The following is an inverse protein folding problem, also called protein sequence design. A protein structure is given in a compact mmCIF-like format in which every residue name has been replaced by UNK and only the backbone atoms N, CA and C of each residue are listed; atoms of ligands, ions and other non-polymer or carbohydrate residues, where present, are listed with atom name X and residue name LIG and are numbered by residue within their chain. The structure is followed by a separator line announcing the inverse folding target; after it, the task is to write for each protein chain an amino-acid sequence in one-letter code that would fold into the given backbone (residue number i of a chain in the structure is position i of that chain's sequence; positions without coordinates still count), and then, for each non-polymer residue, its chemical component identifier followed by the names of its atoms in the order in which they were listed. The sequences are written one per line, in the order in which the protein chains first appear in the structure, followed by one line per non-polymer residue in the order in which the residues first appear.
data_IF_645826300086
#
_entry.id   IF_645826300086
#
_cell.length_a   1.000
_cell.length_b   1.000
_cell.length_c   1.000
_cell.angle_alpha   90.00
_cell.angle_beta   90.00
_cell.angle_gamma   90.00
#
_symmetry.space_group_name_H-M   'P 1'
#
loop_
_entity.id
_entity.type
_entity.pdbx_description
1 polymer ?
#
# COMPACT_ATOMS: atom_id res chain seq x y z
N UNK A 1 57.92 -74.52 -26.52
CA UNK A 1 58.35 -73.48 -27.94
C UNK A 1 56.60 -72.88 -27.69
N UNK A 2 57.63 -71.55 -27.71
CA UNK A 2 56.86 -70.34 -28.32
C UNK A 2 55.12 -70.11 -27.90
N UNK A 3 55.40 -68.71 -27.52
CA UNK A 3 53.63 -68.35 -26.63
C UNK A 3 53.49 -67.20 -28.01
N UNK A 4 51.97 -67.18 -27.56
CA UNK A 4 51.87 -65.83 -28.05
C UNK A 4 50.99 -64.86 -27.32
N UNK A 5 50.85 -63.60 -27.55
CA UNK A 5 50.55 -62.79 -26.97
C UNK A 5 48.73 -62.40 -27.08
N UNK A 6 48.13 -62.19 -26.15
CA UNK A 6 47.16 -61.24 -26.19
C UNK A 6 46.98 -59.80 -25.80
N UNK A 7 46.60 -59.04 -26.87
CA UNK A 7 46.15 -57.67 -26.61
C UNK A 7 45.30 -57.50 -25.88
N UNK A 8 45.76 -56.26 -24.59
CA UNK A 8 45.09 -55.42 -23.50
C UNK A 8 43.83 -54.71 -24.26
N UNK A 9 42.74 -55.11 -23.94
CA UNK A 9 41.44 -54.48 -23.93
C UNK A 9 41.52 -53.68 -22.46
N UNK A 10 41.84 -52.59 -22.04
CA UNK A 10 41.36 -51.33 -20.79
C UNK A 10 41.20 -50.44 -21.11
N UNK A 11 40.15 -49.42 -20.58
CA UNK A 11 39.51 -47.97 -20.42
C UNK A 11 38.85 -47.76 -22.16
N UNK A 12 37.58 -47.98 -21.73
CA UNK A 12 36.62 -46.85 -22.01
C UNK A 12 35.21 -47.10 -21.44
N UNK A 13 35.53 -47.26 -20.50
CA UNK A 13 34.29 -47.03 -19.17
C UNK A 13 34.60 -46.02 -17.62
N UNK A 14 35.15 -44.73 -18.28
CA UNK A 14 35.25 -43.84 -17.45
C UNK A 14 35.29 -42.13 -17.51
N UNK A 15 34.44 -42.35 -18.57
CA UNK A 15 34.13 -40.36 -19.56
C UNK A 15 32.66 -40.19 -19.27
N UNK A 16 32.09 -41.06 -18.72
CA UNK A 16 30.51 -40.65 -19.05
C UNK A 16 29.68 -40.16 -18.17
N UNK A 17 30.19 -40.13 -16.42
CA UNK A 17 29.62 -39.75 -15.41
C UNK A 17 30.11 -38.18 -15.10
N UNK A 18 31.04 -37.60 -15.82
CA UNK A 18 31.17 -36.03 -15.31
C UNK A 18 30.75 -34.79 -16.03
N UNK A 19 29.28 -35.58 -17.11
CA UNK A 19 28.36 -34.60 -17.76
C UNK A 19 27.47 -33.88 -16.91
N UNK A 20 27.07 -34.41 -16.30
CA UNK A 20 25.66 -34.55 -15.42
C UNK A 20 25.32 -34.02 -14.05
N UNK A 21 25.98 -32.97 -13.71
CA UNK A 21 26.71 -31.99 -12.27
C UNK A 21 26.19 -30.34 -12.32
N UNK A 22 26.03 -30.41 -13.92
CA UNK A 22 26.05 -28.93 -14.38
C UNK A 22 25.25 -28.17 -14.41
N UNK A 23 23.58 -28.56 -14.27
CA UNK A 23 22.62 -28.15 -14.60
C UNK A 23 21.58 -27.97 -13.69
N UNK A 24 22.41 -27.10 -12.58
CA UNK A 24 21.55 -26.92 -11.38
C UNK A 24 21.47 -26.00 -11.04
N UNK A 25 21.68 -24.84 -11.09
CA UNK A 25 21.79 -23.32 -11.01
C UNK A 25 21.01 -22.53 -11.91
N UNK A 26 19.61 -22.89 -11.94
CA UNK A 26 18.70 -22.58 -12.33
C UNK A 26 18.76 -21.22 -11.39
N UNK A 27 19.17 -20.31 -11.13
CA UNK A 27 19.07 -19.13 -9.91
C UNK A 27 17.88 -18.48 -10.21
N UNK A 28 17.28 -18.56 -8.88
CA UNK A 28 15.91 -17.27 -8.59
C UNK A 28 16.24 -16.20 -8.96
N UNK A 29 16.03 -15.82 -10.49
CA UNK A 29 16.02 -14.30 -10.87
C UNK A 29 15.13 -13.71 -10.17
N UNK A 30 16.13 -12.72 -8.82
CA UNK A 30 15.37 -11.78 -8.40
C UNK A 30 14.82 -10.81 -8.84
N UNK A 31 13.52 -11.21 -8.46
CA UNK A 31 12.40 -9.64 -9.60
C UNK A 31 12.83 -8.75 -9.03
N UNK A 32 13.88 -8.14 -9.50
CA UNK A 32 14.10 -6.92 -8.99
C UNK A 32 13.06 -5.84 -9.69
N UNK A 33 12.78 -5.89 -8.67
CA UNK A 33 11.26 -4.98 -8.24
C UNK A 33 11.89 -3.20 -9.50
N UNK A 34 11.38 -2.71 -10.05
CA UNK A 34 11.32 -1.73 -10.65
C UNK A 34 11.57 -0.81 -10.08
N UNK A 35 12.68 0.77 -9.34
CA UNK A 35 12.32 1.16 -8.79
C UNK A 35 11.72 2.50 -9.46
N UNK A 36 10.42 3.04 -8.68
CA UNK A 36 9.80 3.91 -9.45
C UNK A 36 10.08 4.81 -9.92
N UNK A 37 10.26 4.57 -11.32
CA UNK A 37 10.56 5.48 -12.08
C UNK A 37 10.52 7.40 -12.08
N UNK A 38 9.35 7.59 -11.25
CA UNK A 38 8.73 8.78 -11.04
C UNK A 38 9.04 8.97 -9.53
N UNK A 39 9.58 9.60 -8.95
CA UNK A 39 10.32 9.46 -7.49
C UNK A 39 8.98 8.78 -6.54
N UNK A 40 9.26 9.31 -5.46
CA UNK A 40 8.02 9.01 -3.89
C UNK A 40 6.46 8.95 -4.78
N UNK A 41 5.84 8.06 -4.22
CA UNK A 41 4.41 7.96 -4.74
C UNK A 41 4.05 9.12 -4.04
N UNK A 42 4.26 8.86 -2.69
CA UNK A 42 3.76 10.34 -1.71
C UNK A 42 5.10 10.94 -1.31
N UNK A 43 4.85 12.52 -1.22
CA UNK A 43 5.21 13.20 -0.73
C UNK A 43 4.67 14.02 1.02
N UNK A 44 5.51 13.57 2.08
CA UNK A 44 4.60 14.41 3.53
C UNK A 44 5.27 15.35 3.68
N UNK A 45 3.96 16.47 4.46
CA UNK A 45 4.42 17.73 4.93
C UNK A 45 4.08 18.06 6.37
N UNK A 46 4.48 18.23 7.13
CA UNK A 46 4.14 18.93 8.57
C UNK A 46 3.29 19.85 8.52
N UNK A 47 2.05 19.31 9.02
CA UNK A 47 1.31 20.78 9.44
C UNK A 47 0.96 21.77 10.65
N UNK A 48 1.57 23.01 10.17
CA UNK A 48 2.05 23.93 11.29
C UNK A 48 1.51 23.45 13.01
N UNK A 49 1.69 23.56 14.26
CA UNK A 49 1.08 23.65 15.69
C UNK A 49 0.33 22.27 15.25
N UNK A 50 0.58 21.10 14.42
CA UNK A 50 0.02 19.46 15.08
C UNK A 50 0.77 18.67 15.11
N UNK A 51 0.49 17.38 14.98
CA UNK A 51 1.08 16.37 14.85
C UNK A 51 1.00 15.28 13.24
N UNK A 52 0.27 16.44 12.60
CA UNK A 52 -0.41 15.87 11.67
C UNK A 52 0.70 16.29 10.28
N UNK A 53 0.42 15.43 9.02
CA UNK A 53 0.78 15.69 8.06
C UNK A 53 -0.17 15.45 6.27
N UNK A 54 0.08 16.85 5.92
CA UNK A 54 -0.34 16.66 4.35
C UNK A 54 0.14 16.00 3.76
N UNK A 55 -0.29 14.95 3.18
CA UNK A 55 0.17 13.96 2.12
C UNK A 55 -0.07 15.04 0.80
N UNK A 56 0.82 14.55 0.23
CA UNK A 56 0.86 14.72 -1.43
C UNK A 56 1.03 13.49 -2.38
N UNK A 57 0.33 12.70 -3.32
CA UNK A 57 0.42 11.55 -3.58
C UNK A 57 0.72 12.22 -5.69
N UNK A 58 1.84 11.43 -6.44
CA UNK A 58 1.76 11.23 -7.66
C UNK A 58 0.19 11.23 -8.05
N UNK A 59 -0.01 11.45 -9.52
CA UNK A 59 -1.15 10.78 -9.43
C UNK A 59 -1.34 9.37 -10.45
N UNK A 60 -0.41 8.68 -10.45
CA UNK A 60 -0.02 7.62 -10.38
C UNK A 60 -0.37 6.82 -9.58
N UNK A 61 0.21 7.42 -7.96
CA UNK A 61 -0.12 6.50 -6.88
C UNK A 61 -1.66 6.80 -6.35
N UNK A 62 -2.41 7.80 -6.73
CA UNK A 62 -3.88 8.08 -7.33
C UNK A 62 -4.59 6.72 -7.72
N UNK A 63 -4.15 6.56 -8.95
CA UNK A 63 -4.58 5.57 -9.83
C UNK A 63 -4.70 4.30 -9.02
N UNK A 64 -3.51 3.76 -9.00
CA UNK A 64 -3.09 2.52 -8.35
C UNK A 64 -3.68 2.17 -7.15
N UNK A 65 -3.86 3.31 -5.74
CA UNK A 65 -4.51 3.08 -4.59
C UNK A 65 -6.25 2.92 -5.11
N UNK A 66 -6.80 3.57 -6.56
CA UNK A 66 -8.41 4.07 -6.46
C UNK A 66 -8.68 4.60 -5.74
N UNK A 67 -7.86 5.76 -5.00
CA UNK A 67 -8.95 6.38 -3.87
C UNK A 67 -10.11 7.33 -4.69
N UNK A 68 -11.60 6.72 -3.92
CA UNK A 68 -12.71 7.61 -4.23
C UNK A 68 -12.85 8.19 -3.18
N UNK A 69 -13.49 9.05 -3.33
CA UNK A 69 -14.34 10.92 -2.49
C UNK A 69 -15.66 10.82 -2.17
N UNK A 70 -16.35 11.16 -1.16
CA UNK A 70 -17.62 11.16 -0.86
C UNK A 70 -17.22 13.00 -0.37
N UNK A 71 -18.55 13.68 0.11
CA UNK A 71 -18.45 14.88 0.27
C UNK A 71 -19.30 14.89 1.82
N UNK A 72 -19.32 15.62 2.78
CA UNK A 72 -19.76 15.22 4.28
C UNK A 72 -21.09 16.07 4.02
N UNK A 73 -22.12 15.95 4.28
CA UNK A 73 -23.52 16.34 4.66
C UNK A 73 -24.19 16.92 5.75
N UNK A 74 -25.37 17.26 5.80
CA UNK A 74 -26.04 17.38 7.26
C UNK A 74 -27.13 16.56 6.63
N UNK A 75 -27.45 15.42 7.40
CA UNK A 75 -28.59 14.53 7.75
C UNK A 75 -29.60 15.38 7.82
N UNK A 76 -30.60 15.10 6.97
CA UNK A 76 -32.28 15.61 6.78
C UNK A 76 -32.51 15.60 7.99
N UNK A 77 -32.75 14.08 8.81
CA UNK A 77 -33.57 13.77 9.45
C UNK A 77 -33.07 14.19 11.06
N UNK A 78 -31.98 14.27 11.20
CA UNK A 78 -31.48 14.89 12.38
C UNK A 78 -30.61 16.20 12.64
N UNK A 79 -30.53 16.62 11.55
CA UNK A 79 -29.59 18.00 11.41
C UNK A 79 -28.32 17.76 11.99
N UNK A 80 -27.78 16.87 12.09
CA UNK A 80 -26.45 16.32 12.10
C UNK A 80 -25.86 16.49 11.27
N UNK A 81 -23.95 16.49 11.28
CA UNK A 81 -22.96 16.10 10.72
C UNK A 81 -23.47 14.61 10.20
N UNK A 82 -23.06 14.29 8.81
CA UNK A 82 -22.73 13.31 8.05
C UNK A 82 -22.31 12.84 7.51
N UNK A 83 -21.17 11.49 7.50
CA UNK A 83 -19.89 10.92 6.26
C UNK A 83 -20.50 9.71 5.90
N UNK A 84 -19.94 9.48 4.95
CA UNK A 84 -20.11 7.44 4.59
C UNK A 84 -19.35 7.08 5.70
N UNK A 85 -19.88 6.27 6.41
CA UNK A 85 -19.01 5.02 7.34
C UNK A 85 -18.08 4.39 6.48
N UNK A 86 -17.51 4.36 5.65
CA UNK A 86 -16.53 3.90 4.72
C UNK A 86 -15.58 5.09 4.78
N UNK A 87 -15.61 5.91 5.18
CA UNK A 87 -14.55 7.10 5.21
C UNK A 87 -14.03 7.27 6.47
N UNK A 88 -14.67 6.53 7.58
CA UNK A 88 -14.24 6.84 9.33
C UNK A 88 -13.13 5.62 9.73
N UNK A 89 -11.93 5.94 9.45
CA UNK A 89 -10.78 5.58 10.25
C UNK A 89 -10.84 5.44 11.69
N UNK A 90 -10.46 4.22 12.12
CA UNK A 90 -9.92 4.22 13.39
C UNK A 90 -8.47 4.10 14.12
N UNK A 91 -7.68 4.88 14.68
CA UNK A 91 -6.60 4.62 14.91
C UNK A 91 -6.43 3.29 15.70
N UNK A 92 -4.86 2.85 16.22
CA UNK A 92 -4.66 1.77 17.48
C UNK A 92 -5.12 2.64 18.71
N UNK A 93 -5.36 3.50 18.58
CA UNK A 93 -5.84 3.79 20.39
C UNK A 93 -7.67 4.14 20.37
N UNK A 94 -8.39 4.13 19.11
CA UNK A 94 -9.55 3.70 18.97
C UNK A 94 -9.96 5.06 19.01
N UNK A 95 -8.87 6.58 18.23
CA UNK A 95 -9.39 7.37 17.57
C UNK A 95 -10.17 7.41 16.23
N UNK A 96 -11.00 8.09 16.67
CA UNK A 96 -11.73 8.10 14.51
C UNK A 96 -11.60 9.46 13.94
N UNK A 97 -11.11 9.44 12.27
CA UNK A 97 -10.58 10.23 11.40
C UNK A 97 -11.12 9.89 10.45
N UNK A 98 -11.28 10.81 9.41
CA UNK A 98 -11.18 10.78 8.20
C UNK A 98 -10.27 11.85 7.68
N UNK A 99 -9.72 11.22 6.20
CA UNK A 99 -8.57 11.99 5.61
C UNK A 99 -9.57 13.23 4.49
N UNK A 100 -9.45 14.46 4.56
CA UNK A 100 -10.23 15.40 3.95
C UNK A 100 -9.33 15.14 2.73
N UNK A 101 -9.73 15.98 1.75
CA UNK A 101 -9.05 15.94 0.60
C UNK A 101 -9.69 17.74 -0.27
N UNK A 102 -8.55 18.43 0.71
CA UNK A 102 -8.93 19.79 0.95
C UNK A 102 -8.23 20.87 -0.68
N UNK A 103 -7.11 19.68 -1.35
CA UNK A 103 -6.60 20.14 -2.76
C UNK A 103 -6.29 19.02 -3.50
N UNK A 104 -6.74 19.42 -5.13
CA UNK A 104 -5.81 17.63 -5.79
C UNK A 104 -5.23 17.06 -5.31
N UNK A 105 -5.02 15.84 -5.38
CA UNK A 105 -4.36 14.59 -4.65
C UNK A 105 -3.18 14.93 -3.11
N UNK A 106 -4.11 16.37 -2.73
CA UNK A 106 -3.55 16.29 -0.92
C UNK A 106 -4.76 15.90 -0.38
N UNK A 107 -3.96 15.29 0.60
CA UNK A 107 -4.89 14.64 1.61
C UNK A 107 -4.24 14.84 3.28
N UNK A 108 -5.12 15.40 3.71
CA UNK A 108 -4.24 15.83 5.69
C UNK A 108 -6.11 15.04 6.40
N UNK A 109 -5.57 14.54 7.64
CA UNK A 109 -5.70 13.55 8.46
C UNK A 109 -7.09 14.52 9.80
N UNK A 110 -8.29 14.35 9.86
CA UNK A 110 -8.95 15.52 10.28
C UNK A 110 -9.64 14.35 11.67
N UNK A 111 -9.27 15.01 13.18
CA UNK A 111 -10.06 13.90 13.40
C UNK A 111 -11.55 14.25 13.96
N UNK A 112 -12.58 13.05 13.92
CA UNK A 112 -13.84 13.09 14.08
C UNK A 112 -14.65 12.52 15.38
N UNK A 113 -15.83 13.09 15.82
CA UNK A 113 -16.57 11.73 16.86
C UNK A 113 -18.06 11.00 16.20
N UNK A 114 -17.61 10.37 16.18
CA UNK A 114 -18.92 9.18 15.79
C UNK A 114 -19.87 9.11 16.91
N UNK A 115 -20.98 9.64 16.46
CA UNK A 115 -22.08 9.59 17.62
C UNK A 115 -23.06 8.33 17.01
N UNK A 116 -23.12 8.12 15.95
CA UNK A 116 -23.87 6.68 15.70
C UNK A 116 -23.70 6.32 14.49
N UNK A 117 -23.81 5.07 13.76
CA UNK A 117 -23.69 4.51 12.41
C UNK A 117 -25.07 3.97 12.08
N UNK A 118 -25.83 4.46 11.41
CA UNK A 118 -26.74 4.10 10.50
C UNK A 118 -26.49 3.38 9.45
N UNK A 119 -26.12 1.73 9.37
CA UNK A 119 -26.07 1.69 7.63
C UNK A 119 -24.37 2.08 7.62
N UNK A 120 -24.74 2.27 6.00
CA UNK A 120 -23.45 3.49 5.13
C UNK A 120 -22.98 4.49 5.92
N UNK A 121 -23.87 5.27 6.66
CA UNK A 121 -23.80 6.52 7.38
C UNK A 121 -23.84 6.67 8.70
N UNK A 122 -22.43 7.39 8.74
CA UNK A 122 -22.46 8.09 10.06
C UNK A 122 -22.11 9.39 10.79
N UNK A 123 -23.37 9.35 11.67
CA UNK A 123 -24.07 10.69 11.92
C UNK A 123 -22.62 10.90 13.05
N UNK A 124 -22.01 11.97 13.00
CA UNK A 124 -21.32 13.01 13.81
C UNK A 124 -21.48 13.80 14.81
N UNK A 125 -21.09 13.95 16.21
CA UNK A 125 -20.91 15.01 16.66
C UNK A 125 -20.22 16.33 16.29
N UNK A 126 -18.93 15.83 16.14
CA UNK A 126 -17.46 16.76 15.74
C UNK A 126 -16.91 16.19 14.10
N UNK A 127 -16.63 17.03 13.61
CA UNK A 127 -15.91 16.47 12.42
C UNK A 127 -15.68 17.92 11.35
N UNK A 128 -15.40 17.44 10.21
CA UNK A 128 -15.46 18.28 8.93
C UNK A 128 -17.01 19.50 8.74
N UNK A 129 -16.63 20.57 8.03
CA UNK A 129 -17.72 20.99 7.69
C UNK A 129 -18.77 20.50 6.83
N UNK A 130 -19.68 20.74 6.58
CA UNK A 130 -20.89 20.62 5.57
C UNK A 130 -20.11 20.29 4.05
N UNK A 131 -19.85 19.71 3.27
CA UNK A 131 -19.68 19.95 1.97
C UNK A 131 -18.00 20.01 1.86
N UNK A 132 -17.07 19.29 3.00
CA UNK A 132 -15.84 18.73 2.71
C UNK A 132 -15.95 17.90 2.39
N UNK A 133 -14.79 17.61 1.02
CA UNK A 133 -14.39 16.38 0.84
C UNK A 133 -13.69 15.31 1.21
N UNK A 134 -14.45 14.25 1.98
CA UNK A 134 -13.34 12.69 2.58
C UNK A 134 -13.28 11.47 1.58
N UNK A 135 -12.02 10.91 2.21
CA UNK A 135 -12.10 10.15 1.34
C UNK A 135 -12.68 8.81 2.22
N UNK A 136 -13.31 7.83 0.61
CA UNK A 136 -14.13 6.70 1.29
C UNK A 136 -13.69 5.34 1.16
N UNK A 137 -12.61 5.46 0.22
CA UNK A 137 -11.69 4.34 -0.63
C UNK A 137 -10.35 5.11 -0.29
N UNK A 138 -9.26 3.76 0.12
CA UNK A 138 -7.84 3.96 0.15
C UNK A 138 -7.62 5.07 1.30
N UNK A 139 -8.04 5.04 2.28
CA UNK A 139 -8.03 5.73 3.84
C UNK A 139 -6.91 4.59 4.19
N UNK A 140 -7.28 3.92 4.64
CA UNK A 140 -6.19 2.94 5.20
C UNK A 140 -4.44 2.71 4.59
N UNK A 141 -4.46 2.98 3.15
CA UNK A 141 -3.28 3.52 2.54
C UNK A 141 -2.87 4.67 2.86
N UNK A 142 -3.20 5.84 2.65
CA UNK A 142 -3.02 7.15 3.02
C UNK A 142 -2.46 6.91 4.84
N UNK A 143 -3.32 6.25 5.90
CA UNK A 143 -2.75 5.97 6.50
C UNK A 143 -1.65 5.29 6.89
N UNK A 144 -1.19 4.18 6.36
CA UNK A 144 -0.04 3.85 5.69
C UNK A 144 1.06 4.40 5.56
N UNK A 145 0.80 5.38 4.54
CA UNK A 145 1.79 5.91 3.65
C UNK A 145 1.90 7.29 4.83
N UNK A 146 1.48 7.94 5.60
CA UNK A 146 1.76 8.89 6.74
C UNK A 146 2.63 8.39 8.00
N UNK A 147 2.77 7.06 8.02
CA UNK A 147 3.42 6.68 9.23
C UNK A 147 4.93 5.59 9.05
N UNK A 148 4.60 5.24 7.71
CA UNK A 148 5.48 4.42 6.98
C UNK A 148 6.81 5.05 6.33
N UNK A 149 6.45 6.15 5.83
CA UNK A 149 7.57 7.07 5.67
C UNK A 149 8.83 7.81 6.22
N UNK A 150 8.32 7.05 7.42
CA UNK A 150 9.28 7.23 9.32
C UNK A 150 10.76 7.06 8.73
N UNK A 151 10.76 6.25 7.69
CA UNK A 151 12.25 4.84 7.94
C UNK A 151 13.41 5.72 6.98
#
# INVERSE_FOLDING_TARGET
MNPIASPRRRTLAGLVIAAFLALGAAGCAQIQEAAPANGDPAVLAEVPGTDLHRITLTEHAVERVGLKTDVTAVDPQTGKLSVSYWAILYDSTGKTWVYTNPEPRVYVRQAVTVERINGAVALLSDGPAAGTVVVTTGAEELYGAEFDTAH
#
